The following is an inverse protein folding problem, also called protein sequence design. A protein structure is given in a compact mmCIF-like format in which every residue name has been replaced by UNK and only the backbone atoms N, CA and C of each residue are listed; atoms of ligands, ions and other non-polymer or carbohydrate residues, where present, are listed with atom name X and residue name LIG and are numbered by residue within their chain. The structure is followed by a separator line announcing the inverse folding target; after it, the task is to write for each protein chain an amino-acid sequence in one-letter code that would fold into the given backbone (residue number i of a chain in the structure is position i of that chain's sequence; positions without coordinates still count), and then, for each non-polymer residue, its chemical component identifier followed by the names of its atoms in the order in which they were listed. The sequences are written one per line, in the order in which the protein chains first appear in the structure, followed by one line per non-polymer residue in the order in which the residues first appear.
data_IF_275449262807
#
_entry.id   IF_275449262807
#
_cell.length_a   1.000
_cell.length_b   1.000
_cell.length_c   1.000
_cell.angle_alpha   90.00
_cell.angle_beta   90.00
_cell.angle_gamma   90.00
#
_symmetry.space_group_name_H-M   'P 1'
#
loop_
_entity.id
_entity.type
_entity.pdbx_description
1 polymer ?
#
# COMPACT_ATOMS: atom_id res chain seq x y z
N UNK A 1 -28.61 -10.34 -32.06
CA UNK A 1 -27.25 -10.04 -31.91
C UNK A 1 -27.19 -8.83 -30.94
N UNK A 2 -27.59 -9.66 -29.93
CA UNK A 2 -27.53 -8.12 -28.45
C UNK A 2 -26.64 -9.51 -27.15
N UNK A 3 -25.90 -8.37 -26.61
CA UNK A 3 -25.91 -8.36 -25.34
C UNK A 3 -24.23 -8.85 -25.04
N UNK A 4 -23.41 -7.86 -25.10
CA UNK A 4 -22.49 -7.41 -23.64
C UNK A 4 -22.38 -6.41 -22.80
N UNK A 5 -23.79 -6.30 -22.68
CA UNK A 5 -23.88 -5.18 -21.41
C UNK A 5 -24.33 -5.77 -20.67
N UNK A 6 -24.91 -7.47 -20.21
CA UNK A 6 -25.31 -7.59 -18.98
C UNK A 6 -24.70 -7.72 -17.84
N UNK A 7 -23.37 -7.69 -18.39
CA UNK A 7 -22.47 -8.11 -17.32
C UNK A 7 -22.00 -6.66 -16.73
N UNK A 8 -21.67 -5.80 -17.26
CA UNK A 8 -21.52 -4.43 -16.60
C UNK A 8 -22.33 -4.21 -15.67
N UNK A 9 -23.84 -4.24 -16.33
CA UNK A 9 -24.88 -3.60 -15.17
C UNK A 9 -25.06 -4.90 -13.97
N UNK A 10 -24.17 -6.04 -13.93
CA UNK A 10 -24.03 -6.85 -12.68
C UNK A 10 -23.28 -6.61 -12.01
N UNK A 11 -21.83 -5.83 -12.10
CA UNK A 11 -20.95 -5.46 -11.43
C UNK A 11 -21.20 -4.20 -10.75
N UNK A 12 -22.11 -3.60 -11.41
CA UNK A 12 -22.27 -2.12 -10.75
C UNK A 12 -23.55 -2.34 -9.73
N UNK A 13 -24.26 -3.60 -9.57
CA UNK A 13 -25.10 -3.81 -8.27
C UNK A 13 -24.82 -4.87 -7.68
N UNK A 14 -23.29 -5.15 -7.97
CA UNK A 14 -22.58 -5.65 -6.64
C UNK A 14 -21.79 -4.83 -6.32
N UNK A 15 -21.60 -3.87 -5.37
CA UNK A 15 -20.50 -3.00 -4.85
C UNK A 15 -19.09 -3.79 -5.34
N UNK A 16 -18.02 -2.93 -5.89
CA UNK A 16 -16.83 -3.93 -6.07
C UNK A 16 -16.37 -3.73 -4.73
N UNK A 17 -15.26 -5.32 -4.61
CA UNK A 17 -14.89 -5.33 -3.52
C UNK A 17 -13.08 -5.41 -4.16
N UNK A 18 -12.55 -4.76 -3.15
CA UNK A 18 -11.06 -4.25 -3.41
C UNK A 18 -10.17 -4.68 -2.05
N UNK A 19 -9.27 -5.31 -2.41
CA UNK A 19 -8.25 -6.05 -1.28
C UNK A 19 -7.17 -5.09 -1.87
N UNK A 20 -6.14 -4.15 -1.06
CA UNK A 20 -4.83 -3.48 -1.09
C UNK A 20 -4.07 -4.01 -0.07
N UNK A 21 -2.75 -4.78 -0.81
CA UNK A 21 -1.76 -5.62 0.11
C UNK A 21 -0.67 -4.43 0.20
N UNK A 22 -0.69 -4.09 1.92
CA UNK A 22 0.34 -3.77 2.50
C UNK A 22 0.00 -2.06 3.09
N UNK A 23 0.39 -1.99 4.32
CA UNK A 23 -0.50 -1.18 5.10
C UNK A 23 0.68 0.51 5.10
N UNK A 24 1.88 0.42 3.84
CA UNK A 24 2.25 1.55 3.58
C UNK A 24 2.05 2.67 2.97
N UNK A 25 2.71 3.96 2.96
CA UNK A 25 1.95 5.10 2.51
C UNK A 25 1.06 5.07 1.23
N UNK A 26 1.88 4.15 0.22
CA UNK A 26 0.70 4.06 -1.02
C UNK A 26 -0.83 2.84 -0.63
N UNK A 27 -0.53 2.17 -0.15
CA UNK A 27 -1.36 1.10 0.60
C UNK A 27 -2.58 2.33 1.43
N UNK A 28 -2.54 3.13 1.85
CA UNK A 28 -2.55 3.98 2.97
C UNK A 28 -3.72 4.73 1.81
N UNK A 29 -3.12 5.37 0.81
CA UNK A 29 -3.71 6.29 -0.18
C UNK A 29 -4.84 5.66 -0.46
N UNK A 30 -4.20 4.04 -1.14
CA UNK A 30 -4.95 3.45 -2.27
C UNK A 30 -6.03 2.71 -1.52
N UNK A 31 -6.38 2.24 -0.26
CA UNK A 31 -7.64 1.58 0.46
C UNK A 31 -8.53 2.91 0.89
N UNK A 32 -8.05 3.81 1.23
CA UNK A 32 -8.76 5.51 1.04
C UNK A 32 -9.33 6.05 0.12
N UNK A 33 -8.64 5.65 -0.91
CA UNK A 33 -8.86 6.61 -2.33
C UNK A 33 -9.96 5.63 -3.00
N UNK A 34 -9.79 4.14 -3.00
CA UNK A 34 -11.04 2.70 -3.29
C UNK A 34 -12.17 2.73 -2.15
N UNK A 35 -12.04 3.59 -0.97
CA UNK A 35 -13.25 3.25 -0.62
C UNK A 35 -14.21 4.59 -0.45
N UNK A 36 -13.67 5.35 -0.91
CA UNK A 36 -14.07 6.77 -1.16
C UNK A 36 -14.71 6.69 -2.73
N UNK A 37 -14.54 5.78 -3.77
CA UNK A 37 -15.13 5.77 -4.82
C UNK A 37 -16.33 4.82 -4.82
N UNK A 38 -16.52 4.18 -3.17
CA UNK A 38 -17.87 3.35 -3.27
C UNK A 38 -17.30 2.37 -3.43
N UNK A 39 -16.13 1.20 -3.31
CA UNK A 39 -15.46 0.41 -3.75
C UNK A 39 -15.34 -0.31 -1.94
N UNK A 40 -16.33 -1.61 -1.45
CA UNK A 40 -15.89 -2.38 -0.41
C UNK A 40 -14.31 -2.52 -0.18
N UNK A 41 -13.65 -1.84 0.45
CA UNK A 41 -12.64 -2.11 0.58
C UNK A 41 -11.44 -2.67 1.69
N UNK A 42 -10.77 -3.44 1.73
CA UNK A 42 -10.27 -4.32 2.63
C UNK A 42 -8.41 -4.07 2.75
N UNK A 43 -8.21 -3.20 3.57
CA UNK A 43 -7.12 -3.11 3.93
C UNK A 43 -5.81 -4.36 4.46
N UNK A 44 -4.89 -5.40 3.84
CA UNK A 44 -4.71 -6.02 4.08
C UNK A 44 -3.25 -5.64 4.73
N UNK A 45 -2.82 -6.01 5.82
CA UNK A 45 -1.00 -6.23 6.71
C UNK A 45 -1.40 -6.55 7.48
N UNK A 46 -0.02 -6.92 7.60
CA UNK A 46 1.14 -7.93 8.64
C UNK A 46 0.41 -7.62 9.93
N UNK A 47 0.44 -6.38 10.09
CA UNK A 47 -0.06 -5.79 11.63
C UNK A 47 -0.50 -4.28 11.15
N UNK A 48 -1.28 -3.89 12.16
CA UNK A 48 -2.48 -2.68 12.19
C UNK A 48 -1.46 -1.52 12.63
N UNK A 49 -0.67 -1.80 13.79
CA UNK A 49 0.33 -1.02 14.38
C UNK A 49 1.27 -0.69 13.36
N UNK A 50 1.78 -1.12 12.59
CA UNK A 50 2.59 -0.55 11.45
C UNK A 50 2.21 0.40 10.40
N UNK A 51 1.04 0.34 10.41
CA UNK A 51 0.44 0.97 8.83
C UNK A 51 0.65 2.48 9.41
N UNK A 52 1.12 3.18 8.00
CA UNK A 52 1.62 4.46 7.88
C UNK A 52 2.95 4.66 8.42
N UNK A 53 3.93 3.61 8.66
CA UNK A 53 4.84 3.79 9.35
C UNK A 53 6.06 4.71 8.43
N UNK A 54 7.02 5.51 8.96
CA UNK A 54 7.89 5.96 8.34
C UNK A 54 9.08 5.20 8.52
N UNK A 55 9.99 3.91 7.87
CA UNK A 55 10.99 3.20 8.05
C UNK A 55 11.99 4.11 7.98
N UNK A 56 12.09 4.71 7.15
CA UNK A 56 13.54 5.79 6.85
C UNK A 56 12.97 7.33 7.66
N UNK A 57 13.90 8.41 6.92
CA UNK A 57 13.61 9.79 7.12
C UNK A 57 12.33 10.14 7.27
N UNK A 58 11.53 10.48 8.80
CA UNK A 58 10.64 10.93 8.92
C UNK A 58 10.21 12.16 8.47
N UNK A 59 9.67 12.45 7.11
CA UNK A 59 9.80 13.30 6.34
C UNK A 59 8.57 13.20 5.11
N UNK A 60 8.05 14.46 4.78
CA UNK A 60 6.92 14.40 3.61
C UNK A 60 7.64 15.74 2.94
N UNK A 61 7.30 15.54 1.75
CA UNK A 61 7.67 16.43 0.83
C UNK A 61 9.35 16.19 0.09
N UNK A 62 10.19 17.02 -0.33
CA UNK A 62 11.07 17.82 -1.14
C UNK A 62 10.84 17.36 -2.54
N UNK A 63 11.95 17.09 -3.53
CA UNK A 63 11.58 17.16 -4.86
C UNK A 63 10.96 16.25 -5.37
N UNK A 64 11.05 15.09 -5.21
CA UNK A 64 10.74 13.79 -6.22
C UNK A 64 9.49 13.40 -5.28
N UNK A 65 9.13 13.52 -3.87
CA UNK A 65 8.42 13.30 -2.97
C UNK A 65 6.98 14.50 -2.97
N UNK A 66 7.82 15.47 -3.20
CA UNK A 66 7.04 16.27 -2.88
C UNK A 66 5.77 16.76 -3.58
N UNK A 67 6.55 16.33 -4.89
CA UNK A 67 5.22 16.57 -6.41
C UNK A 67 4.59 15.84 -6.11
N UNK A 68 4.74 14.09 -5.97
CA UNK A 68 3.37 12.82 -5.72
C UNK A 68 2.93 13.14 -4.61
N UNK A 69 3.19 13.63 -3.55
CA UNK A 69 2.20 14.47 -2.03
C UNK A 69 1.32 15.05 -2.65
N UNK A 70 1.66 16.53 -3.41
CA UNK A 70 0.64 17.49 -3.88
C UNK A 70 -0.08 16.46 -4.85
N UNK A 71 0.12 15.94 -5.41
CA UNK A 71 -0.66 15.37 -7.00
C UNK A 71 -1.98 14.16 -5.97
N UNK A 72 -1.12 13.51 -5.08
CA UNK A 72 -2.34 12.90 -4.07
C UNK A 72 -3.16 13.62 -3.25
N UNK A 73 -2.21 14.84 -2.58
CA UNK A 73 -3.05 15.41 -1.61
C UNK A 73 -4.14 16.48 -2.68
N UNK A 74 -4.68 16.64 -4.03
CA UNK A 74 -5.19 17.16 -4.89
C UNK A 74 -6.68 16.48 -4.92
N UNK A 75 -6.52 15.11 -5.10
CA UNK A 75 -7.20 13.91 -5.22
C UNK A 75 -7.72 13.60 -3.55
N UNK A 76 -7.70 14.26 -2.46
CA UNK A 76 -7.99 13.84 -1.67
C UNK A 76 -7.47 13.26 -0.66
N UNK A 77 -6.19 12.87 -0.70
CA UNK A 77 -5.08 12.09 -0.08
C UNK A 77 -4.69 12.33 1.23
N UNK A 78 -4.29 11.18 2.22
CA UNK A 78 -4.25 11.20 3.70
C UNK A 78 -3.17 11.81 4.07
N UNK A 79 -1.84 11.24 3.54
CA UNK A 79 -0.56 11.47 3.87
C UNK A 79 -0.31 13.39 3.99
N UNK A 80 -1.03 14.33 3.44
CA UNK A 80 -0.45 15.97 3.70
C UNK A 80 -1.00 16.04 4.81
N UNK A 81 -2.66 15.82 4.88
CA UNK A 81 -3.19 16.39 6.21
C UNK A 81 -2.45 15.70 7.30
N UNK A 82 -2.34 14.48 7.16
CA UNK A 82 -1.56 13.96 8.49
C UNK A 82 0.15 14.73 8.70
N UNK A 83 0.62 14.60 7.14
CA UNK A 83 1.90 15.75 8.26
C UNK A 83 1.84 16.81 8.25
N UNK A 84 0.62 18.00 8.15
CA UNK A 84 0.21 19.06 8.35
C UNK A 84 -0.64 18.78 9.94
N UNK A 85 0.00 17.55 10.43
CA UNK A 85 -0.71 17.61 11.86
C UNK A 85 -0.01 17.16 12.66
N UNK A 86 1.39 16.75 11.78
CA UNK A 86 2.46 16.05 12.78
C UNK A 86 4.30 16.40 12.54
N UNK A 87 4.09 17.45 11.86
CA UNK A 87 5.08 18.14 11.24
C UNK A 87 5.62 18.84 12.24
N UNK A 88 7.20 18.64 12.69
CA UNK A 88 7.71 19.32 14.00
C UNK A 88 8.37 20.39 12.88
N UNK A 89 8.54 20.60 12.08
CA UNK A 89 9.76 21.61 11.02
C UNK A 89 9.09 21.88 9.80
N UNK A 90 8.83 22.55 8.99
CA UNK A 90 8.73 22.91 7.78
C UNK A 90 10.12 23.96 7.18
N UNK A 91 10.44 22.88 5.91
CA UNK A 91 11.89 23.92 5.35
C UNK A 91 11.54 23.74 4.19
N UNK A 92 11.57 25.21 2.77
CA UNK A 92 11.60 25.18 1.70
C UNK A 92 12.77 24.72 0.98
N UNK A 93 13.09 23.52 0.43
CA UNK A 93 14.98 23.01 0.02
C UNK A 93 14.63 23.85 -1.45
N UNK A 94 16.17 23.57 -1.91
CA UNK A 94 16.84 24.68 -3.08
C UNK A 94 16.40 25.79 -3.36
N UNK A 95 16.00 27.10 -2.17
CA UNK A 95 16.08 28.24 -2.45
C UNK A 95 16.66 28.98 -3.27
N UNK A 96 18.18 28.55 -3.02
CA UNK A 96 19.19 29.36 -3.71
C UNK A 96 19.11 28.56 -5.41
N UNK A 97 18.43 27.76 -5.71
CA UNK A 97 18.70 27.20 -6.92
C UNK A 97 17.33 27.38 -8.15
N UNK A 98 16.30 28.34 -7.73
CA UNK A 98 15.70 28.66 -8.87
C UNK A 98 13.86 28.04 -8.16
N UNK A 99 13.07 28.83 -8.32
CA UNK A 99 12.05 28.53 -7.83
C UNK A 99 11.07 27.19 -8.92
N UNK A 100 11.74 26.94 -9.96
CA UNK A 100 11.62 25.84 -10.45
C UNK A 100 11.67 24.09 -9.59
N UNK A 101 12.67 24.53 -8.48
CA UNK A 101 13.13 23.42 -7.90
C UNK A 101 13.05 23.63 -6.57
N UNK A 102 12.38 24.88 -6.19
CA UNK A 102 11.57 24.91 -4.49
C UNK A 102 10.65 23.43 -4.38
N UNK A 103 11.10 22.85 -3.29
CA UNK A 103 10.21 22.00 -2.52
C UNK A 103 9.94 22.20 -0.91
N UNK A 104 9.07 22.30 -0.65
CA UNK A 104 8.54 21.85 1.00
C UNK A 104 8.90 21.12 1.26
N UNK A 105 8.94 20.97 2.17
CA UNK A 105 9.33 18.98 3.06
C UNK A 105 9.38 19.85 4.60
N UNK A 106 8.72 19.23 5.29
CA UNK A 106 8.16 18.78 6.37
C UNK A 106 8.82 17.77 6.90
N UNK A 107 9.43 17.50 8.20
CA UNK A 107 10.02 16.75 9.27
C UNK A 107 9.14 16.63 10.38
N UNK A 108 9.07 15.21 9.78
CA UNK A 108 7.60 14.35 10.98
C UNK A 108 8.27 13.84 12.41
N UNK A 109 6.77 14.18 13.62
CA UNK A 109 7.00 12.89 14.83
C UNK A 109 6.31 11.98 14.02
N UNK A 110 7.28 11.00 14.08
CA UNK A 110 6.58 9.73 13.20
C UNK A 110 5.31 8.98 13.97
N UNK A 111 5.50 9.16 15.35
CA UNK A 111 4.46 8.91 15.92
C UNK A 111 3.10 9.52 16.20
N UNK A 112 3.15 10.40 16.05
CA UNK A 112 1.75 11.67 15.55
C UNK A 112 1.55 11.39 14.47
N UNK A 113 2.45 11.50 13.26
CA UNK A 113 1.79 11.02 11.73
C UNK A 113 1.20 9.54 11.55
N UNK A 114 1.95 8.77 12.51
CA UNK A 114 1.21 7.17 12.33
C UNK A 114 -0.28 7.10 13.02
N UNK A 115 0.08 7.90 13.78
CA UNK A 115 -1.41 7.95 14.80
C UNK A 115 -2.63 8.37 14.34
N UNK A 116 -2.33 9.30 13.53
CA UNK A 116 -3.48 10.31 12.52
C UNK A 116 -3.79 9.61 11.15
N UNK A 117 -2.63 9.09 10.72
CA UNK A 117 -2.99 8.28 9.34
C UNK A 117 -3.95 7.25 10.01
N UNK A 118 -3.64 6.42 10.70
CA UNK A 118 -4.25 4.99 11.55
C UNK A 118 -5.91 5.68 11.95
N UNK A 119 -6.40 6.82 12.18
CA UNK A 119 -7.13 7.25 13.23
C UNK A 119 -8.31 7.89 12.02
N UNK A 120 -7.57 8.05 10.61
CA UNK A 120 -8.22 9.29 9.42
C UNK A 120 -8.78 7.57 8.71
N UNK A 121 -7.78 6.14 8.83
CA UNK A 121 -8.62 5.29 7.92
C UNK A 121 -9.55 4.44 8.65
N UNK A 122 -9.85 4.37 9.85
CA UNK A 122 -10.68 3.90 10.82
C UNK A 122 -12.02 4.89 10.40
N UNK A 123 -11.81 6.13 10.25
CA UNK A 123 -13.05 7.09 10.48
C UNK A 123 -13.74 7.27 8.50
N UNK A 124 -13.37 6.11 7.65
CA UNK A 124 -13.64 6.04 5.91
C UNK A 124 -14.41 4.96 6.17
N UNK A 125 -15.88 5.51 5.38
CA UNK A 125 -17.01 4.80 5.34
C UNK A 125 -16.32 3.41 4.51
N UNK A 126 -16.85 1.85 4.73
CA UNK A 126 -16.75 1.10 3.41
C UNK A 126 -14.94 0.57 3.37
N UNK A 127 -13.99 0.64 4.33
CA UNK A 127 -12.57 0.62 4.55
C UNK A 127 -12.80 -0.13 5.94
N UNK A 128 -12.51 -1.41 5.99
CA UNK A 128 -11.90 -2.84 7.15
C UNK A 128 -10.54 -2.54 7.28
N UNK A 129 -9.76 -2.61 8.21
CA UNK A 129 -8.27 -3.01 8.04
C UNK A 129 -8.22 -4.62 8.98
N UNK A 130 -7.77 -5.70 8.08
CA UNK A 130 -7.29 -6.85 8.24
C UNK A 130 -5.82 -7.07 8.51
N UNK A 131 -5.39 -7.76 9.62
CA UNK A 131 -4.44 -8.45 9.81
C UNK A 131 -3.90 -9.80 9.37
N UNK A 132 -3.25 -9.84 8.13
CA UNK A 132 -2.73 -11.23 8.14
C UNK A 132 -1.65 -10.94 7.19
N UNK A 133 -0.88 -12.30 6.64
CA UNK A 133 -0.26 -12.01 5.75
C UNK A 133 -0.43 -13.02 4.33
N UNK A 134 -0.48 -12.23 3.28
CA UNK A 134 -0.79 -12.92 2.18
C UNK A 134 -0.10 -13.19 1.17
N UNK A 135 -0.37 -14.18 1.03
CA UNK A 135 0.30 -15.61 0.24
C UNK A 135 0.42 -15.93 -0.85
N UNK A 136 -0.84 -15.39 -1.57
CA UNK A 136 -1.00 -15.55 -2.78
C UNK A 136 -2.07 -14.85 -3.91
N UNK A 137 -2.57 -14.96 -4.90
CA UNK A 137 -3.71 -14.34 -5.81
C UNK A 137 -4.65 -15.57 -6.27
N UNK A 138 -5.68 -15.55 -6.01
CA UNK A 138 -6.58 -16.87 -6.75
C UNK A 138 -7.03 -16.12 -7.85
N UNK A 139 -6.71 -16.88 -9.17
CA UNK A 139 -7.43 -16.54 -10.23
C UNK A 139 -7.95 -17.49 -11.06
N UNK A 140 -8.94 -17.09 -11.66
CA UNK A 140 -9.53 -17.71 -12.71
C UNK A 140 -9.69 -17.12 -14.27
N UNK A 141 -9.34 -18.77 -15.07
CA UNK A 141 -9.57 -18.23 -16.56
C UNK A 141 -11.01 -17.41 -16.56
N UNK A 142 -11.24 -16.58 -17.63
CA UNK A 142 -12.54 -15.86 -18.31
C UNK A 142 -12.82 -16.09 -19.33
N UNK A 143 -13.62 -15.09 -20.40
CA UNK A 143 -13.47 -15.01 -21.53
C UNK A 143 -12.84 -13.81 -22.12
N UNK A 144 -12.28 -13.35 -21.45
CA UNK A 144 -11.55 -11.81 -21.46
C UNK A 144 -10.12 -12.28 -20.60
N UNK A 145 -9.87 -13.09 -20.54
CA UNK A 145 -8.57 -13.90 -20.14
C UNK A 145 -8.62 -13.97 -18.47
N UNK A 146 -7.22 -14.26 -17.94
CA UNK A 146 -7.05 -14.48 -16.32
C UNK A 146 -7.93 -13.34 -15.51
N UNK A 147 -8.27 -13.42 -14.68
CA UNK A 147 -8.85 -12.62 -13.68
C UNK A 147 -8.59 -12.96 -12.18
N UNK A 148 -8.71 -11.85 -11.07
CA UNK A 148 -8.13 -12.50 -9.89
C UNK A 148 -9.91 -12.40 -9.21
N UNK A 149 -10.09 -13.22 -8.64
CA UNK A 149 -11.03 -13.84 -7.69
C UNK A 149 -11.11 -13.71 -5.88
N UNK A 150 -9.56 -13.52 -5.87
CA UNK A 150 -9.79 -13.87 -4.44
C UNK A 150 -7.77 -13.58 -4.11
N UNK A 151 -7.51 -12.76 -2.51
CA UNK A 151 -6.19 -12.71 -2.23
C UNK A 151 -6.44 -14.68 -0.97
N UNK A 152 -5.09 -14.97 -1.33
CA UNK A 152 -4.81 -16.18 -0.36
C UNK A 152 -4.33 -15.69 0.79
N UNK A 153 -4.34 -15.88 2.30
CA UNK A 153 -4.06 -16.37 3.58
C UNK A 153 -2.45 -16.99 3.51
N UNK A 154 -1.56 -16.83 4.77
CA UNK A 154 -0.74 -18.00 4.67
C UNK A 154 -1.64 -18.81 5.64
N UNK A 155 -2.95 -17.92 6.38
CA UNK A 155 -3.48 -19.64 7.32
C UNK A 155 -4.63 -20.58 6.22
N UNK A 156 -4.43 -19.85 4.96
CA UNK A 156 -5.39 -21.16 4.23
C UNK A 156 -6.43 -20.87 3.66
N UNK A 157 -6.82 -19.36 4.25
CA UNK A 157 -8.12 -18.65 4.09
C UNK A 157 -8.15 -17.89 2.81
N UNK A 158 -8.94 -17.80 2.02
CA UNK A 158 -8.71 -16.63 0.84
C UNK A 158 -10.08 -15.69 1.13
N UNK A 159 -9.54 -14.28 1.17
CA UNK A 159 -10.68 -12.86 1.09
C UNK A 159 -10.83 -12.78 -0.36
N UNK A 160 -12.36 -12.91 -0.98
CA UNK A 160 -12.94 -12.66 -2.05
C UNK A 160 -13.26 -11.28 -2.45
N UNK A 161 -12.29 -11.11 -3.77
CA UNK A 161 -12.50 -9.70 -4.30
C UNK A 161 -12.32 -9.30 -5.91
N UNK A 162 -12.87 -8.61 -6.47
CA UNK A 162 -13.06 -8.34 -7.83
C UNK A 162 -11.69 -7.56 -8.18
N UNK A 163 -10.90 -7.19 -7.36
CA UNK A 163 -9.46 -5.76 -7.39
C UNK A 163 -8.34 -6.15 -6.48
N UNK A 164 -7.20 -6.36 -6.68
CA UNK A 164 -6.39 -6.46 -5.84
C UNK A 164 -5.24 -5.17 -6.26
N UNK A 165 -5.01 -4.42 -5.21
CA UNK A 165 -4.41 -3.21 -5.36
C UNK A 165 -2.62 -3.62 -4.81
N UNK A 166 -1.46 -4.43 -5.25
CA UNK A 166 -0.59 -4.26 -4.33
C UNK A 166 0.26 -3.28 -4.28
N UNK A 167 0.54 -3.21 -2.88
CA UNK A 167 1.40 -2.21 -2.10
C UNK A 167 2.28 -2.43 -1.25
N UNK A 168 3.28 -3.52 -1.80
CA UNK A 168 4.14 -3.96 -0.79
C UNK A 168 5.40 -3.52 -0.14
N UNK A 169 6.03 -2.60 -1.05
CA UNK A 169 6.85 -1.36 -1.10
C UNK A 169 8.06 -2.56 -1.76
N UNK A 170 9.55 -2.22 -1.01
CA UNK A 170 10.61 -2.98 -1.21
C UNK A 170 10.97 -4.24 -0.27
N UNK A 171 9.26 -4.91 -0.31
CA UNK A 171 9.21 -6.08 0.73
C UNK A 171 9.36 -7.46 -0.51
N UNK A 172 8.49 -7.26 -1.29
CA UNK A 172 8.09 -8.36 -2.25
C UNK A 172 9.46 -9.20 -2.56
N UNK A 173 9.26 -10.10 -2.16
CA UNK A 173 9.92 -11.10 -2.20
C UNK A 173 11.85 -10.18 -1.39
N UNK A 174 11.69 -9.80 -0.50
CA UNK A 174 12.93 -9.59 -0.26
C UNK A 174 13.46 -10.05 0.42
N UNK A 175 14.97 -10.01 0.98
CA UNK A 175 15.83 -10.55 2.13
C UNK A 175 16.85 -9.48 2.02
N UNK A 176 17.15 -10.06 3.55
CA UNK A 176 18.35 -9.42 4.05
C UNK A 176 19.83 -10.36 3.65
N UNK A 177 20.91 -9.53 3.32
CA UNK A 177 22.34 -9.52 2.61
C UNK A 177 23.41 -9.07 3.87
N UNK A 178 23.68 -9.93 4.71
CA UNK A 178 25.02 -9.77 6.15
C UNK A 178 26.35 -10.97 5.44
N UNK A 179 27.01 -10.18 4.99
CA UNK A 179 28.05 -10.51 3.56
C UNK A 179 27.69 -11.46 3.01
N UNK A 180 28.02 -12.64 2.96
CA UNK A 180 27.08 -13.56 1.95
C UNK A 180 26.54 -14.53 2.74
N UNK A 181 26.24 -14.03 3.65
CA UNK A 181 24.80 -15.08 4.06
C UNK A 181 23.19 -14.34 3.37
N UNK A 182 22.76 -14.96 2.81
CA UNK A 182 21.52 -14.71 2.47
C UNK A 182 19.84 -15.69 3.09
N UNK A 183 19.26 -14.39 3.81
CA UNK A 183 17.84 -14.66 4.27
C UNK A 183 16.50 -14.24 3.63
N UNK A 184 15.77 -14.96 3.71
CA UNK A 184 14.60 -14.06 3.53
C UNK A 184 13.86 -13.01 4.71
N UNK A 185 13.37 -12.12 4.05
CA UNK A 185 12.78 -11.37 5.82
C UNK A 185 12.41 -10.28 4.94
N UNK A 186 10.66 -9.35 5.68
CA UNK A 186 10.47 -8.45 5.43
C UNK A 186 10.84 -7.13 6.14
N UNK A 187 10.12 -6.37 6.74
CA UNK A 187 10.53 -4.96 7.23
C UNK A 187 11.39 -5.54 8.64
N UNK A 188 12.23 -4.94 8.80
CA UNK A 188 13.26 -5.05 10.45
C UNK A 188 11.62 -3.90 11.08
N UNK A 189 12.17 -4.95 12.28
CA UNK A 189 10.90 -4.35 13.67
C UNK A 189 11.34 -3.52 14.17
N UNK A 190 10.92 -2.43 15.19
CA UNK A 190 11.48 -1.30 15.93
C UNK A 190 12.43 -2.25 16.77
N UNK A 191 12.00 -2.89 17.45
CA UNK A 191 13.22 -3.48 18.45
C UNK A 191 14.04 -4.92 17.71
N UNK A 192 15.38 -4.48 17.79
CA UNK A 192 16.14 -5.79 17.14
C UNK A 192 15.66 -7.52 17.27
N UNK A 193 15.19 -7.34 18.77
CA UNK A 193 14.99 -8.39 19.66
C UNK A 193 13.28 -9.07 18.92
N UNK A 194 12.99 -8.28 18.14
CA UNK A 194 11.70 -8.85 17.54
C UNK A 194 12.20 -9.54 16.24
N UNK A 195 13.04 -9.13 15.50
CA UNK A 195 13.33 -9.43 14.08
C UNK A 195 12.74 -8.96 13.49
N UNK A 196 12.10 -9.71 11.96
CA UNK A 196 11.69 -9.54 10.55
C UNK A 196 10.36 -9.98 10.49
N UNK A 197 9.52 -8.84 9.83
CA UNK A 197 8.36 -9.26 9.67
C UNK A 197 8.46 -10.14 8.36
N UNK A 198 7.60 -11.38 8.33
CA UNK A 198 7.07 -12.63 7.56
C UNK A 198 7.85 -12.11 5.91
N UNK A 199 8.25 -13.01 5.15
CA UNK A 199 8.62 -12.96 4.23
C UNK A 199 7.84 -13.20 3.18
N UNK A 200 7.26 -12.38 2.18
CA UNK A 200 6.32 -12.23 1.05
C UNK A 200 7.11 -13.05 0.09
N UNK A 201 7.88 -14.23 0.04
CA UNK A 201 8.49 -14.95 -1.15
C UNK A 201 7.19 -15.45 -2.07
N UNK A 202 6.28 -16.52 -1.14
CA UNK A 202 5.31 -16.40 -1.61
C UNK A 202 4.18 -16.06 -2.61
N UNK A 203 3.65 -14.68 -1.88
CA UNK A 203 3.08 -14.17 -3.06
C UNK A 203 4.11 -13.70 -4.41
N UNK A 204 5.25 -13.46 -3.78
CA UNK A 204 6.15 -12.73 -5.30
C UNK A 204 6.04 -13.85 -6.35
N UNK A 205 6.29 -15.37 -5.94
CA UNK A 205 6.28 -16.74 -6.65
C UNK A 205 4.39 -16.96 -7.24
N UNK A 206 3.55 -16.58 -6.60
CA UNK A 206 1.92 -16.33 -7.06
C UNK A 206 2.29 -15.30 -8.10
N UNK A 207 2.78 -14.04 -7.89
CA UNK A 207 2.71 -12.99 -9.08
C UNK A 207 3.60 -13.83 -10.54
N UNK A 208 4.51 -14.52 -10.32
CA UNK A 208 5.18 -15.00 -10.94
C UNK A 208 4.43 -16.21 -12.07
N UNK A 209 3.77 -16.57 -11.69
CA UNK A 209 2.86 -18.07 -12.06
C UNK A 209 1.37 -17.52 -12.50
N UNK A 210 1.29 -16.13 -11.76
CA UNK A 210 0.54 -15.46 -13.03
C UNK A 210 0.44 -14.47 -14.56
N UNK A 211 2.36 -14.82 -14.36
CA UNK A 211 2.51 -14.12 -15.89
C UNK A 211 3.29 -12.80 -15.49
N UNK A 212 3.42 -11.86 -14.61
CA UNK A 212 4.12 -11.20 -14.19
C UNK A 212 5.67 -11.15 -14.32
N UNK A 213 6.29 -10.36 -14.95
CA UNK A 213 7.94 -10.57 -15.09
C UNK A 213 7.87 -9.48 -13.70
N UNK A 214 9.53 -10.80 -13.06
CA UNK A 214 9.49 -9.90 -11.51
C UNK A 214 11.33 -9.85 -11.93
N UNK A 215 11.63 -8.15 -11.41
CA UNK A 215 12.86 -7.89 -11.84
C UNK A 215 13.64 -7.25 -10.11
N UNK A 216 14.35 -7.06 -9.68
CA UNK A 216 15.21 -6.33 -8.60
C UNK A 216 15.65 -5.50 -9.03
N UNK A 217 15.02 -4.71 -8.48
CA UNK A 217 15.46 -3.46 -8.37
C UNK A 217 16.40 -2.48 -7.31
N UNK A 218 17.22 -1.65 -7.40
CA UNK A 218 18.07 -0.98 -6.54
C UNK A 218 17.78 0.36 -6.35
#
# INVERSE_FOLDING_TARGET
MLLPHLGLLRMWRRGVHTVVIGGGHAGVEAAAASARTGASTVLLTTSAATIGEMSCNPSIGGIGKGTLTRETDALGGLSGIAADHAAIQFRMLNRSKGAAVHGPRAQMDRYLYKTRIQQMLREIPRLSIREAHAHGLDMDEGPTGRHVTGVRLASGESIPCDQVVLCTGTFLSACILLGKQRRPAGRMLPLPSQGTEPSTESLGASLARAGFQLARLK
#
